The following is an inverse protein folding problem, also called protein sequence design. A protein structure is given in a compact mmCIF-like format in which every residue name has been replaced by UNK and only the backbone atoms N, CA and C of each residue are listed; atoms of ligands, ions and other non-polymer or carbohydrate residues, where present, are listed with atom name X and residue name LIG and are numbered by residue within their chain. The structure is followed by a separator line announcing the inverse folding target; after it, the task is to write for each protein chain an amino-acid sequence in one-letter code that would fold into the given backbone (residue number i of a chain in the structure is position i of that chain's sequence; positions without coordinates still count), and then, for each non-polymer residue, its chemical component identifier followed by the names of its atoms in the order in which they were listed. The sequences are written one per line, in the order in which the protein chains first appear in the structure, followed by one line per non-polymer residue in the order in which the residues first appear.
data_IF_762066299440
#
_entry.id   IF_762066299440
#
_cell.length_a   1.000
_cell.length_b   1.000
_cell.length_c   1.000
_cell.angle_alpha   90.00
_cell.angle_beta   90.00
_cell.angle_gamma   90.00
#
_symmetry.space_group_name_H-M   'P 1'
#
loop_
_entity.id
_entity.type
_entity.pdbx_description
1 polymer ?
#
# COMPACT_ATOMS: atom_id res chain seq x y z
N UNK A 1 67.89 38.95 -33.96
CA UNK A 1 67.44 39.24 -32.46
C UNK A 1 66.23 38.25 -31.60
N UNK A 2 66.31 37.95 -30.64
CA UNK A 2 65.33 37.89 -30.15
C UNK A 2 64.03 37.68 -30.38
N UNK A 3 63.46 36.03 -29.88
CA UNK A 3 63.02 35.59 -28.72
C UNK A 3 62.69 33.73 -28.25
N UNK A 4 63.36 33.04 -27.58
CA UNK A 4 62.92 32.00 -26.97
C UNK A 4 62.24 31.39 -27.09
N UNK A 5 62.49 29.91 -27.24
CA UNK A 5 62.34 28.56 -26.08
C UNK A 5 61.06 28.19 -26.28
N UNK A 6 60.13 27.04 -25.67
CA UNK A 6 60.89 25.87 -25.25
C UNK A 6 60.29 24.73 -25.73
N UNK A 7 60.31 23.63 -27.04
CA UNK A 7 60.16 22.12 -26.32
C UNK A 7 59.89 21.57 -24.69
N UNK A 8 58.84 20.55 -24.76
CA UNK A 8 59.86 19.44 -24.47
C UNK A 8 57.99 18.55 -24.70
N UNK A 9 57.68 17.44 -25.15
CA UNK A 9 56.45 16.66 -24.97
C UNK A 9 57.12 15.22 -24.25
N UNK A 10 56.02 14.68 -24.22
CA UNK A 10 56.21 13.04 -23.81
C UNK A 10 54.75 12.86 -23.80
N UNK A 11 54.95 11.70 -24.55
CA UNK A 11 53.73 10.52 -24.95
C UNK A 11 53.05 10.18 -24.28
N UNK A 12 51.40 9.85 -24.07
CA UNK A 12 50.60 9.16 -23.43
C UNK A 12 50.33 8.03 -24.49
N UNK A 13 50.68 6.86 -24.13
CA UNK A 13 49.92 5.34 -24.00
C UNK A 13 48.10 5.69 -24.02
N UNK A 14 47.20 4.90 -25.13
CA UNK A 14 45.82 4.68 -24.43
C UNK A 14 45.75 3.04 -23.51
N UNK A 15 44.96 4.02 -22.87
CA UNK A 15 44.56 3.01 -21.40
C UNK A 15 42.66 2.28 -21.81
N UNK A 16 42.91 0.86 -21.85
CA UNK A 16 41.97 0.09 -22.08
C UNK A 16 40.81 0.34 -21.23
N UNK A 17 39.68 0.65 -21.68
CA UNK A 17 38.37 0.31 -20.94
C UNK A 17 38.49 -0.46 -19.82
N UNK A 18 38.27 0.11 -18.23
CA UNK A 18 37.74 -0.71 -17.06
C UNK A 18 36.44 -1.23 -17.01
N UNK A 19 35.89 -2.24 -17.39
CA UNK A 19 34.69 -2.70 -17.25
C UNK A 19 34.11 -2.66 -15.79
N UNK A 20 33.50 -1.58 -15.15
CA UNK A 20 32.59 -1.21 -14.32
C UNK A 20 31.72 -2.27 -14.33
N UNK A 21 31.56 -3.40 -13.31
CA UNK A 21 30.76 -4.42 -12.64
C UNK A 21 30.11 -3.93 -11.51
N UNK A 22 28.42 -4.09 -11.49
CA UNK A 22 28.11 -4.26 -10.82
C UNK A 22 27.52 -2.95 -9.91
N UNK A 23 26.03 -2.00 -10.65
CA UNK A 23 25.57 -0.97 -9.76
C UNK A 23 23.99 -1.81 -10.14
N UNK A 24 22.99 -2.08 -8.68
CA UNK A 24 21.96 -2.11 -8.53
C UNK A 24 21.95 -1.34 -7.49
N UNK A 25 21.67 -0.37 -7.09
CA UNK A 25 20.34 0.57 -6.08
C UNK A 25 19.70 2.10 -7.45
N UNK A 26 18.71 2.19 -6.65
CA UNK A 26 18.28 3.15 -8.08
C UNK A 26 18.74 4.69 -8.38
N UNK A 27 18.73 4.70 -9.71
CA UNK A 27 19.43 5.83 -10.26
C UNK A 27 17.69 6.70 -10.80
N UNK A 28 17.88 8.21 -9.94
CA UNK A 28 17.24 9.02 -10.76
C UNK A 28 18.10 9.36 -11.92
N UNK A 29 18.67 9.19 -12.89
CA UNK A 29 19.19 10.50 -13.82
C UNK A 29 18.58 11.76 -13.99
N UNK A 30 19.38 12.32 -14.49
CA UNK A 30 19.09 13.65 -14.99
C UNK A 30 18.24 13.24 -16.46
N UNK A 31 17.32 13.33 -16.60
CA UNK A 31 16.25 12.59 -18.16
C UNK A 31 16.92 13.81 -19.21
N UNK A 32 17.33 13.55 -19.97
CA UNK A 32 17.49 13.65 -21.89
C UNK A 32 17.75 12.44 -22.54
N UNK A 33 16.24 11.95 -22.93
CA UNK A 33 16.59 10.92 -23.93
C UNK A 33 14.87 10.44 -23.42
N UNK A 34 14.23 10.95 -24.91
CA UNK A 34 12.57 10.35 -24.74
C UNK A 34 11.94 9.22 -24.93
N UNK A 35 10.95 8.65 -24.68
CA UNK A 35 10.04 7.73 -25.05
C UNK A 35 9.65 6.37 -24.96
N UNK A 36 10.45 5.42 -24.29
CA UNK A 36 10.33 4.14 -24.42
C UNK A 36 11.02 3.41 -22.70
N UNK A 37 11.76 4.46 -22.35
CA UNK A 37 12.16 4.11 -20.61
C UNK A 37 11.67 4.52 -19.60
N UNK A 38 10.08 5.54 -19.57
CA UNK A 38 9.53 6.47 -19.07
C UNK A 38 8.56 4.85 -18.49
N UNK A 39 7.81 4.28 -19.61
CA UNK A 39 7.19 3.11 -19.30
C UNK A 39 7.43 1.83 -18.39
N UNK A 40 9.12 1.73 -18.14
CA UNK A 40 9.69 0.53 -18.13
C UNK A 40 10.09 0.82 -16.36
N UNK A 41 10.27 2.53 -15.75
CA UNK A 41 9.84 2.18 -14.05
C UNK A 41 8.33 2.18 -13.82
N UNK A 42 7.66 2.84 -14.30
CA UNK A 42 6.28 2.98 -13.47
C UNK A 42 5.95 1.05 -13.46
N UNK A 43 6.14 0.18 -14.49
CA UNK A 43 5.92 -1.06 -14.42
C UNK A 43 6.69 -1.73 -13.84
N UNK A 44 8.23 -1.45 -13.55
CA UNK A 44 9.17 -2.01 -12.66
C UNK A 44 8.44 -2.02 -11.09
N UNK A 45 7.94 -0.55 -10.52
CA UNK A 45 7.42 -0.18 -9.68
C UNK A 45 5.66 -1.60 -9.42
N UNK A 46 4.95 -1.59 -9.95
CA UNK A 46 3.96 -2.33 -10.08
C UNK A 46 4.62 -3.58 -9.45
N UNK A 47 5.44 -4.05 -10.65
CA UNK A 47 5.63 -5.54 -10.52
C UNK A 47 6.27 -5.63 -9.12
N UNK A 48 7.11 -4.67 -8.63
CA UNK A 48 8.13 -4.88 -7.54
C UNK A 48 6.35 -5.02 -6.47
N UNK A 49 5.74 -4.22 -6.35
CA UNK A 49 4.34 -4.33 -5.50
C UNK A 49 3.58 -5.32 -5.64
N UNK A 50 3.28 -5.68 -6.66
CA UNK A 50 2.79 -7.29 -6.88
C UNK A 50 3.39 -8.33 -6.33
N UNK A 51 5.19 -8.14 -6.34
CA UNK A 51 5.79 -9.24 -5.94
C UNK A 51 5.59 -9.44 -4.04
N UNK A 52 6.03 -7.98 -3.87
CA UNK A 52 5.88 -7.89 -2.37
C UNK A 52 4.21 -8.47 -1.53
N UNK A 53 3.27 -7.78 -2.51
CA UNK A 53 1.76 -8.69 -2.09
C UNK A 53 1.51 -9.95 -2.29
N UNK A 54 2.09 -10.56 -3.37
CA UNK A 54 2.29 -12.29 -3.58
C UNK A 54 2.95 -12.60 -2.01
N UNK A 55 4.28 -12.51 -1.76
CA UNK A 55 4.37 -12.76 -0.40
C UNK A 55 3.92 -12.91 0.69
N UNK A 56 3.46 -10.60 1.09
CA UNK A 56 2.45 -10.99 1.98
C UNK A 56 1.11 -11.95 2.08
N UNK A 57 0.51 -12.72 0.65
CA UNK A 57 -0.42 -13.10 0.17
C UNK A 57 -0.16 -14.50 0.98
N UNK A 58 0.98 -15.01 0.53
CA UNK A 58 1.17 -16.40 0.37
C UNK A 58 2.03 -17.18 1.98
N UNK A 59 2.54 -15.86 2.43
CA UNK A 59 3.15 -16.09 3.45
C UNK A 59 3.69 -15.39 4.79
N UNK A 60 2.63 -14.51 4.52
CA UNK A 60 2.34 -13.36 5.70
C UNK A 60 3.72 -12.21 5.73
N UNK A 61 4.35 -12.24 4.57
CA UNK A 61 5.43 -11.39 4.36
C UNK A 61 6.92 -11.85 4.94
N UNK A 62 8.11 -11.01 4.54
CA UNK A 62 9.30 -11.12 5.32
C UNK A 62 9.16 -10.51 6.45
N UNK A 63 9.49 -11.96 7.64
CA UNK A 63 9.41 -11.95 9.27
C UNK A 63 10.93 -11.13 9.30
N UNK A 64 11.83 -10.58 8.87
CA UNK A 64 12.80 -9.59 9.14
C UNK A 64 12.35 -7.92 8.73
N UNK A 65 11.51 -8.13 8.26
CA UNK A 65 11.18 -6.25 7.61
C UNK A 65 9.51 -6.42 8.83
N UNK A 66 9.13 -7.05 9.78
CA UNK A 66 8.58 -6.87 10.46
C UNK A 66 9.00 -6.46 11.56
N UNK A 67 9.33 -5.22 11.68
CA UNK A 67 10.26 -4.43 12.63
C UNK A 67 9.25 -3.74 13.42
N UNK A 68 9.11 -4.55 14.70
CA UNK A 68 8.33 -3.57 16.00
C UNK A 68 9.37 -3.00 16.51
N UNK A 69 8.64 -1.26 17.16
CA UNK A 69 10.45 -0.54 17.21
C UNK A 69 10.55 -0.68 18.46
N UNK A 70 11.91 -1.07 18.92
CA UNK A 70 12.00 -0.33 20.44
C UNK A 70 11.99 0.81 20.39
N UNK A 71 11.08 1.38 21.70
CA UNK A 71 11.25 2.98 22.04
C UNK A 71 12.50 3.28 22.61
N UNK A 72 13.29 2.50 23.28
CA UNK A 72 14.41 2.50 23.87
C UNK A 72 16.01 2.47 23.31
N UNK A 73 15.77 1.52 21.96
CA UNK A 73 16.71 1.65 21.24
C UNK A 73 16.87 2.74 20.25
N UNK A 74 15.45 3.59 20.16
CA UNK A 74 15.42 4.57 19.20
C UNK A 74 15.74 6.03 20.40
N UNK A 75 15.87 6.09 21.26
CA UNK A 75 16.01 6.90 22.19
C UNK A 75 17.44 7.10 22.45
N UNK A 76 18.08 5.92 22.70
CA UNK A 76 19.63 5.57 23.06
C UNK A 76 20.48 6.21 21.80
N UNK A 77 19.83 5.63 20.88
CA UNK A 77 20.58 6.03 19.22
C UNK A 77 20.64 7.63 19.03
N UNK A 78 19.04 8.30 19.03
CA UNK A 78 18.99 9.47 19.42
C UNK A 78 20.11 10.99 20.12
N UNK A 79 20.47 9.89 21.33
CA UNK A 79 21.01 10.55 22.65
C UNK A 79 22.61 10.94 21.56
N UNK A 80 22.95 9.60 20.98
CA UNK A 80 24.19 9.23 20.55
C UNK A 80 24.71 10.11 19.69
N UNK A 81 23.38 10.06 18.48
CA UNK A 81 24.16 11.13 17.40
C UNK A 81 24.28 12.32 17.94
N UNK A 82 23.40 13.03 18.70
CA UNK A 82 23.65 14.07 19.02
C UNK A 82 24.67 14.61 19.89
N UNK A 83 25.77 13.40 20.90
CA UNK A 83 26.42 13.28 21.14
C UNK A 83 27.35 13.65 19.71
N UNK A 84 27.65 12.45 18.84
CA UNK A 84 28.40 12.57 17.76
C UNK A 84 28.54 13.80 16.91
N UNK A 85 27.43 14.53 16.97
CA UNK A 85 27.60 15.99 16.15
C UNK A 85 28.39 16.71 16.67
N UNK A 86 27.64 16.49 18.06
CA UNK A 86 28.48 17.50 19.50
C UNK A 86 30.17 17.80 19.22
N UNK A 87 30.46 16.33 19.22
CA UNK A 87 31.66 16.13 19.39
C UNK A 87 32.49 16.28 17.99
N UNK A 88 31.98 16.03 17.30
CA UNK A 88 32.30 16.88 15.59
C UNK A 88 32.15 18.24 15.40
N UNK A 89 31.24 18.81 15.93
CA UNK A 89 31.13 20.38 16.01
C UNK A 89 32.46 20.98 17.00
N UNK A 90 32.70 20.40 17.78
CA UNK A 90 33.93 21.22 18.94
C UNK A 90 35.13 20.74 18.34
N UNK A 91 35.48 19.49 17.66
CA UNK A 91 36.91 19.31 16.53
C UNK A 91 36.46 20.05 14.78
N UNK A 92 35.40 20.14 14.44
CA UNK A 92 35.47 20.73 13.43
C UNK A 92 36.70 21.86 12.86
N UNK A 93 37.76 21.91 12.81
CA UNK A 93 38.41 23.17 11.95
C UNK A 93 38.11 23.02 10.41
N UNK A 94 37.28 24.27 10.16
CA UNK A 94 36.67 24.57 9.12
C UNK A 94 36.99 24.10 7.95
N UNK A 95 35.77 23.16 7.52
CA UNK A 95 35.55 22.04 6.39
C UNK A 95 34.16 22.21 6.18
N UNK A 96 34.16 22.57 4.33
CA UNK A 96 33.12 23.10 3.72
C UNK A 96 32.06 22.27 3.17
N UNK A 97 31.60 20.75 3.99
CA UNK A 97 30.58 19.58 3.79
C UNK A 97 29.36 20.06 5.11
N UNK A 98 28.44 20.98 4.22
CA UNK A 98 27.78 21.66 4.95
C UNK A 98 26.13 20.96 4.70
N UNK A 99 26.45 20.84 3.48
CA UNK A 99 24.60 20.26 3.17
C UNK A 99 24.40 18.46 3.57
N UNK A 100 25.20 17.70 4.21
CA UNK A 100 25.10 16.48 4.29
C UNK A 100 24.41 16.05 5.81
N UNK A 101 25.25 17.11 6.38
CA UNK A 101 25.23 17.45 7.86
C UNK A 101 23.73 18.43 8.72
N UNK A 102 23.15 19.31 7.81
CA UNK A 102 21.71 20.13 8.08
C UNK A 102 21.08 19.17 7.67
N UNK A 103 20.94 17.96 6.54
CA UNK A 103 20.21 17.19 6.17
C UNK A 103 19.80 16.12 7.34
N UNK A 104 20.98 15.60 8.01
CA UNK A 104 20.67 14.19 9.07
C UNK A 104 20.27 15.32 10.36
N UNK A 105 20.28 16.67 10.68
CA UNK A 105 20.22 17.21 11.97
C UNK A 105 18.69 17.36 11.82
N UNK A 106 18.18 17.46 10.35
CA UNK A 106 16.79 18.14 9.77
C UNK A 106 15.98 16.63 10.56
N UNK A 107 16.60 14.93 10.01
CA UNK A 107 16.34 13.75 10.05
C UNK A 107 16.15 13.34 11.32
N UNK A 108 16.82 14.03 12.69
CA UNK A 108 17.13 13.68 13.75
C UNK A 108 15.90 14.25 14.37
N UNK A 109 15.45 15.58 14.48
CA UNK A 109 14.91 15.91 14.40
C UNK A 109 13.10 15.94 14.50
N UNK A 110 13.13 14.93 13.33
CA UNK A 110 12.05 14.94 12.71
C UNK A 110 11.69 13.24 13.57
N UNK A 111 10.71 12.96 14.18
CA UNK A 111 10.16 11.88 14.70
C UNK A 111 10.38 10.89 13.98
N UNK A 112 9.06 11.19 12.90
CA UNK A 112 9.05 9.99 11.59
C UNK A 112 10.39 9.77 10.85
N UNK A 113 11.18 10.52 10.61
CA UNK A 113 12.30 10.35 9.75
C UNK A 113 13.48 9.29 10.53
N UNK A 114 13.49 10.03 11.72
CA UNK A 114 14.86 9.34 12.60
C UNK A 114 14.21 7.89 12.78
N UNK A 115 12.92 7.93 13.22
CA UNK A 115 12.35 6.39 14.12
C UNK A 115 12.24 5.28 12.42
N UNK A 116 12.14 5.32 11.34
CA UNK A 116 12.58 4.87 10.40
C UNK A 116 13.65 4.66 9.77
N UNK A 117 14.31 5.78 9.82
CA UNK A 117 16.09 5.03 10.01
C UNK A 117 16.43 3.83 10.96
N UNK A 118 16.00 4.39 11.75
CA UNK A 118 16.35 3.28 12.99
C UNK A 118 15.53 1.83 12.64
N UNK A 119 14.26 2.04 12.39
CA UNK A 119 13.93 0.54 11.81
C UNK A 119 14.33 -0.08 10.59
N UNK A 120 15.22 0.68 9.56
CA UNK A 120 15.86 0.12 8.80
C UNK A 120 17.20 -0.10 8.72
N UNK A 121 17.69 0.11 9.98
CA UNK A 121 19.13 -0.59 10.67
C UNK A 121 18.63 -1.91 11.16
N UNK A 122 17.20 -2.17 12.14
CA UNK A 122 17.12 -2.93 12.73
C UNK A 122 17.10 -4.19 11.90
N UNK A 123 16.33 -3.95 10.81
CA UNK A 123 16.03 -5.00 9.46
C UNK A 123 16.75 -5.63 9.11
N UNK A 124 17.81 -4.74 8.41
CA UNK A 124 18.91 -4.88 7.94
C UNK A 124 19.98 -6.14 9.30
N UNK A 125 20.18 -5.44 10.24
CA UNK A 125 20.81 -6.24 11.21
C UNK A 125 19.89 -8.08 11.77
N UNK A 126 18.60 -7.73 11.57
CA UNK A 126 17.91 -9.09 11.61
C UNK A 126 18.38 -9.49 10.31
N UNK A 127 18.19 -9.04 8.80
CA UNK A 127 18.59 -10.25 7.43
C UNK A 127 19.93 -10.43 8.10
N UNK A 128 21.03 -9.79 8.64
CA UNK A 128 22.31 -10.79 8.92
C UNK A 128 22.04 -11.59 10.29
N UNK A 129 21.17 -11.83 11.19
CA UNK A 129 21.13 -12.57 11.86
C UNK A 129 21.18 -12.08 13.41
N UNK A 130 21.73 -10.72 13.70
CA UNK A 130 22.50 -10.29 14.63
C UNK A 130 21.04 -10.01 15.41
N UNK A 131 21.55 -10.60 16.87
CA UNK A 131 20.75 -10.58 18.09
C UNK A 131 20.30 -8.64 18.36
N UNK A 132 19.08 -9.00 19.20
CA UNK A 132 18.80 -7.53 19.60
C UNK A 132 19.55 -7.01 20.71
N UNK A 133 20.33 -7.81 21.55
CA UNK A 133 21.04 -7.09 22.36
C UNK A 133 22.28 -6.77 22.29
N UNK A 134 22.86 -6.85 20.35
CA UNK A 134 23.89 -5.82 20.02
C UNK A 134 23.66 -5.16 18.73
N UNK A 135 22.15 -4.93 18.97
CA UNK A 135 21.67 -3.62 17.57
C UNK A 135 22.18 -2.57 17.59
N UNK A 136 22.07 -2.02 19.10
CA UNK A 136 22.46 -1.03 19.83
C UNK A 136 24.18 -0.57 19.49
N UNK A 137 25.10 -1.40 19.73
CA UNK A 137 26.20 -1.07 19.43
C UNK A 137 26.64 -1.23 17.85
N UNK A 138 26.00 -1.59 17.07
CA UNK A 138 26.32 -1.83 15.64
C UNK A 138 25.13 -0.41 14.94
N UNK A 139 24.22 -0.02 15.14
CA UNK A 139 23.95 1.34 14.80
C UNK A 139 24.93 2.53 15.78
N UNK A 140 24.80 2.44 16.95
CA UNK A 140 26.10 3.70 17.56
C UNK A 140 27.22 3.84 16.53
N UNK A 141 27.95 2.46 16.29
CA UNK A 141 29.12 2.56 15.77
C UNK A 141 28.74 3.39 14.04
N UNK A 142 27.41 2.68 13.63
CA UNK A 142 27.06 3.38 12.27
C UNK A 142 26.51 5.01 12.37
N UNK A 143 26.32 5.46 13.32
CA UNK A 143 26.48 6.52 13.12
C UNK A 143 27.43 7.63 13.36
N UNK A 144 28.07 6.91 14.35
CA UNK A 144 29.22 7.88 14.51
C UNK A 144 30.12 7.69 13.23
N UNK A 145 30.26 6.72 12.12
CA UNK A 145 30.62 6.33 11.07
C UNK A 145 29.86 7.42 9.85
N UNK A 146 28.64 7.34 9.85
CA UNK A 146 27.81 8.42 9.12
C UNK A 146 27.75 9.71 9.07
N UNK A 147 28.32 10.38 10.71
CA UNK A 147 28.45 11.78 11.16
C UNK A 147 29.90 12.07 11.09
N UNK A 148 31.41 11.14 10.92
CA UNK A 148 32.13 10.87 10.93
C UNK A 148 32.58 11.45 9.30
N UNK A 149 31.69 10.95 8.28
CA UNK A 149 31.41 11.11 6.23
C UNK A 149 32.28 10.55 5.97
N UNK A 150 32.71 8.98 6.67
CA UNK A 150 33.73 8.25 5.97
C UNK A 150 33.29 7.17 5.79
N UNK A 151 31.66 7.07 5.21
CA UNK A 151 31.00 6.21 5.35
C UNK A 151 30.75 5.80 3.35
N UNK A 152 31.29 6.76 2.60
CA UNK A 152 31.20 6.08 1.07
C UNK A 152 32.75 5.71 0.71
N UNK A 153 33.76 6.33 1.41
CA UNK A 153 35.21 5.98 0.95
C UNK A 153 35.85 4.84 0.85
N UNK A 154 34.78 3.79 1.87
CA UNK A 154 35.32 2.75 2.49
C UNK A 154 35.06 1.53 1.00
N UNK A 155 34.39 1.85 0.57
CA UNK A 155 34.22 0.40 -0.90
C UNK A 155 35.16 0.46 -1.56
N UNK A 156 35.64 -0.06 -1.26
CA UNK A 156 37.34 -0.60 -1.97
C UNK A 156 38.80 -1.15 -1.19
N UNK A 157 37.97 -0.80 0.38
CA UNK A 157 39.13 -0.99 1.62
C UNK A 157 39.13 -2.38 2.18
N UNK A 158 40.43 -3.28 2.21
CA UNK A 158 40.00 -4.68 3.40
C UNK A 158 39.75 -3.95 4.80
N UNK A 159 38.60 -4.64 4.80
CA UNK A 159 37.92 -4.39 5.73
C UNK A 159 36.69 -5.72 6.51
N UNK A 160 37.04 -5.84 8.18
CA UNK A 160 36.27 -6.81 8.52
C UNK A 160 34.85 -7.09 8.41
N UNK A 161 34.76 -8.26 8.93
CA UNK A 161 32.91 -8.13 8.28
C UNK A 161 32.03 -7.28 9.26
N UNK A 162 32.33 -7.15 10.29
CA UNK A 162 31.86 -6.29 11.25
C UNK A 162 32.08 -4.92 10.67
N UNK A 163 32.87 -4.55 10.48
CA UNK A 163 33.17 -3.06 9.62
C UNK A 163 32.26 -3.40 8.52
N UNK A 164 32.43 -3.47 7.28
CA UNK A 164 31.73 -3.87 6.30
C UNK A 164 29.96 -4.19 6.71
N UNK A 165 29.75 -4.42 7.80
CA UNK A 165 28.16 -4.41 8.55
C UNK A 165 27.87 -3.01 8.80
N UNK A 166 28.66 -2.61 9.37
CA UNK A 166 28.26 -1.14 9.83
C UNK A 166 28.56 -0.21 8.47
N UNK A 167 29.20 -0.22 8.17
CA UNK A 167 29.21 0.54 6.76
C UNK A 167 27.84 0.68 6.10
N UNK A 168 27.09 -0.46 6.15
CA UNK A 168 25.89 -1.57 5.33
C UNK A 168 24.92 -0.54 5.81
N UNK A 169 24.93 -0.57 7.82
CA UNK A 169 23.83 -0.14 8.44
C UNK A 169 24.20 1.32 8.36
N UNK A 170 25.45 1.98 8.30
CA UNK A 170 25.66 3.26 8.20
C UNK A 170 24.71 4.01 6.71
N UNK A 171 24.66 3.36 5.64
CA UNK A 171 23.74 3.65 4.57
C UNK A 171 22.66 3.92 5.04
N UNK A 172 21.55 3.71 5.54
CA UNK A 172 20.10 3.91 6.40
C UNK A 172 20.01 5.64 6.89
N UNK A 173 20.83 6.41 7.27
CA UNK A 173 20.80 7.41 7.63
C UNK A 173 21.16 8.16 6.52
N UNK A 174 21.17 7.86 4.89
CA UNK A 174 21.67 7.83 3.82
C UNK A 174 20.71 9.08 3.47
N UNK A 175 19.71 10.05 2.97
CA UNK A 175 18.76 10.85 2.79
C UNK A 175 18.14 10.14 1.39
N UNK A 176 18.67 9.36 0.20
CA UNK A 176 18.42 8.95 -0.17
C UNK A 176 17.84 7.35 -0.12
N UNK A 177 18.35 6.65 0.95
CA UNK A 177 18.43 5.32 1.05
C UNK A 177 17.78 5.03 1.85
N UNK A 178 16.60 4.04 1.06
CA UNK A 178 15.67 2.87 1.74
C UNK A 178 15.40 1.88 0.83
N UNK A 179 15.74 0.78 2.19
CA UNK A 179 16.06 -0.56 1.70
C UNK A 179 14.19 -0.87 1.10
N UNK A 180 14.62 -1.44 -0.50
CA UNK A 180 13.09 -1.13 -1.39
C UNK A 180 12.37 -2.10 -0.60
N UNK A 181 12.81 -3.26 -0.48
CA UNK A 181 11.44 -4.30 0.41
C UNK A 181 10.62 -3.18 1.26
N UNK A 182 11.88 -2.74 2.26
CA UNK A 182 10.97 -2.01 3.21
C UNK A 182 10.12 -0.96 2.60
N UNK A 183 10.07 -0.49 1.49
CA UNK A 183 9.72 0.61 1.05
C UNK A 183 8.37 0.42 0.41
N UNK A 184 8.58 -0.89 -0.13
CA UNK A 184 7.05 -1.24 -0.58
C UNK A 184 6.14 -1.48 0.13
N UNK A 185 6.71 -2.48 1.47
CA UNK A 185 5.68 -3.01 2.10
C UNK A 185 4.96 -1.32 3.02
N UNK A 186 6.20 -0.53 3.46
CA UNK A 186 5.24 0.74 4.03
C UNK A 186 4.28 1.58 2.96
N UNK A 187 4.82 1.18 1.30
CA UNK A 187 3.94 1.87 0.50
C UNK A 187 2.61 0.94 0.48
N UNK A 188 2.54 -0.13 0.53
CA UNK A 188 1.55 -0.96 0.40
C UNK A 188 0.84 -0.61 1.90
N UNK A 189 1.36 -1.12 3.02
CA UNK A 189 0.64 -0.19 4.36
C UNK A 189 -0.14 0.91 4.77
N UNK A 190 0.62 2.04 3.77
CA UNK A 190 -0.14 3.07 3.51
C UNK A 190 -0.86 3.47 2.91
N UNK A 191 -0.87 2.74 1.91
CA UNK A 191 -2.21 2.14 0.83
C UNK A 191 -3.52 1.56 1.25
N UNK A 192 -3.25 1.04 2.44
CA UNK A 192 -4.44 -0.23 2.59
C UNK A 192 -4.49 -0.99 2.06
N UNK A 193 -3.55 -1.31 1.34
CA UNK A 193 -3.06 -2.88 0.90
C UNK A 193 -2.49 -4.14 1.55
N UNK A 194 -1.82 -4.28 2.47
CA UNK A 194 -1.90 -4.64 3.59
C UNK A 194 -1.70 -4.10 4.87
N UNK A 195 -1.64 -5.02 5.68
CA UNK A 195 -2.06 -4.44 7.46
C UNK A 195 -0.86 -4.99 8.34
N UNK A 196 -0.70 -4.98 9.59
CA UNK A 196 0.19 -5.48 10.51
C UNK A 196 -0.60 -6.48 11.24
N UNK A 197 -0.27 -7.78 11.74
CA UNK A 197 -1.07 -8.41 12.83
C UNK A 197 -0.13 -8.97 13.80
N UNK A 198 0.10 -7.31 14.67
CA UNK A 198 1.06 -7.27 15.67
C UNK A 198 1.16 -8.54 16.22
N UNK A 199 0.60 -9.20 16.98
CA UNK A 199 0.21 -10.90 17.81
C UNK A 199 0.95 -11.99 16.91
N UNK A 200 0.44 -11.72 15.53
CA UNK A 200 1.11 -13.17 15.06
C UNK A 200 2.64 -12.74 14.42
N UNK A 201 2.68 -11.54 14.70
CA UNK A 201 4.11 -11.16 13.87
C UNK A 201 4.22 -11.18 12.31
N UNK A 202 2.87 -10.93 11.79
CA UNK A 202 2.88 -11.16 10.11
C UNK A 202 2.36 -10.33 9.69
N UNK A 203 2.38 -9.78 8.13
CA UNK A 203 1.75 -9.04 7.80
C UNK A 203 0.25 -9.95 7.37
N UNK A 204 -0.77 -9.02 6.58
CA UNK A 204 -2.26 -9.85 5.99
C UNK A 204 -2.40 -8.62 4.63
N UNK A 205 -2.52 -9.18 4.14
CA UNK A 205 -3.19 -8.61 2.71
C UNK A 205 -4.62 -8.15 2.72
N UNK A 206 -4.91 -7.03 2.63
CA UNK A 206 -6.62 -6.47 2.52
C UNK A 206 -6.82 -7.15 1.09
N UNK A 207 -8.56 -6.53 1.39
CA UNK A 207 -8.90 -6.82 0.26
C UNK A 207 -8.94 -6.04 -0.72
N UNK A 208 -8.34 -4.67 -0.63
CA UNK A 208 -8.17 -3.94 -1.59
C UNK A 208 -6.25 -4.09 -2.17
N UNK A 209 -5.61 -4.83 -1.55
CA UNK A 209 -4.67 -5.45 -1.75
C UNK A 209 -4.88 -6.88 -2.92
N UNK A 210 -5.32 -7.25 -2.18
CA UNK A 210 -5.83 -8.78 -3.06
C UNK A 210 -6.65 -8.61 -4.63
N UNK A 211 -7.31 -7.10 -4.08
CA UNK A 211 -7.98 -6.81 -5.68
C UNK A 211 -7.01 -6.07 -6.96
N UNK A 212 -5.75 -5.51 -6.19
CA UNK A 212 -4.84 -4.89 -6.74
C UNK A 212 -4.14 -6.14 -7.38
N UNK A 213 -3.69 -7.11 -7.11
CA UNK A 213 -2.90 -7.98 -7.20
C UNK A 213 -3.37 -8.87 -8.57
N UNK A 214 -4.62 -8.82 -9.07
CA UNK A 214 -5.55 -9.17 -9.58
C UNK A 214 -5.31 -8.22 -11.02
N UNK A 215 -5.07 -7.32 -11.05
CA UNK A 215 -4.81 -6.31 -11.82
C UNK A 215 -3.90 -6.16 -13.09
N UNK A 216 -4.33 -5.93 -14.02
CA UNK A 216 -3.10 -5.54 -14.92
C UNK A 216 -1.72 -4.09 -14.24
N UNK A 217 -0.83 -3.75 -14.90
CA UNK A 217 -0.53 -2.42 -14.42
C UNK A 217 -0.93 -1.20 -14.43
N UNK A 218 -1.46 -1.51 -15.68
CA UNK A 218 -2.14 0.23 -15.70
C UNK A 218 -3.61 0.47 -15.04
N UNK A 219 -4.28 -0.54 -14.97
CA UNK A 219 -5.61 -0.65 -13.67
C UNK A 219 -4.96 -0.31 -12.16
N UNK A 220 -3.80 -1.46 -12.05
CA UNK A 220 -3.32 -1.17 -10.57
C UNK A 220 -2.87 0.29 -10.39
N UNK A 221 -2.69 1.07 -10.98
CA UNK A 221 -1.97 2.32 -11.14
C UNK A 221 -3.27 3.52 -10.89
N UNK A 222 -4.42 3.01 -12.02
CA UNK A 222 -5.74 3.87 -11.78
C UNK A 222 -5.96 3.67 -10.58
N UNK A 223 -6.30 2.51 -9.67
CA UNK A 223 -6.90 1.93 -8.44
C UNK A 223 -6.24 3.08 -7.14
N UNK A 224 -5.11 2.59 -7.24
CA UNK A 224 -4.02 3.26 -6.48
C UNK A 224 -4.22 4.61 -6.24
N UNK A 225 -4.51 5.48 -7.64
CA UNK A 225 -4.48 6.15 -6.90
C UNK A 225 -5.49 7.19 -7.01
N UNK A 226 -6.90 6.24 -7.39
CA UNK A 226 -8.50 6.41 -6.68
C UNK A 226 -8.58 6.49 -5.09
N UNK A 227 -7.49 5.25 -5.14
CA UNK A 227 -7.49 5.08 -3.08
C UNK A 227 -6.96 6.20 -2.99
N UNK A 228 -5.74 6.77 -3.30
CA UNK A 228 -5.39 8.00 -2.94
C UNK A 228 -6.15 9.34 -2.61
N UNK A 229 -7.29 9.39 -3.81
CA UNK A 229 -8.32 10.22 -3.67
C UNK A 229 -9.63 10.28 -2.75
N UNK A 230 -9.70 8.88 -1.96
CA UNK A 230 -10.73 8.57 -1.30
C UNK A 230 -9.85 9.14 0.10
N UNK A 231 -8.10 8.41 0.27
CA UNK A 231 -7.74 8.60 1.40
C UNK A 231 -7.49 9.93 1.58
N UNK A 232 -6.94 10.92 0.48
CA UNK A 232 -6.46 12.25 1.08
C UNK A 232 -7.61 13.15 1.87
N UNK A 233 -8.90 12.79 2.01
CA UNK A 233 -10.14 13.34 2.54
C UNK A 233 -9.78 13.34 3.96
N UNK A 234 -8.50 12.74 4.48
CA UNK A 234 -8.13 12.54 6.00
C UNK A 234 -6.46 12.96 6.14
N UNK A 235 -6.13 13.09 4.91
CA UNK A 235 -4.04 13.40 5.20
C UNK A 235 -4.27 14.22 3.95
N UNK A 236 -4.57 15.69 3.85
CA UNK A 236 -4.43 16.67 2.85
C UNK A 236 -2.88 16.92 1.94
N UNK A 237 -1.63 16.56 2.20
CA UNK A 237 -0.54 17.05 1.68
C UNK A 237 0.06 15.33 1.55
N UNK A 238 -0.55 14.15 1.60
CA UNK A 238 0.10 12.89 1.46
C UNK A 238 -0.18 12.07 0.53
N UNK A 239 -1.47 12.05 0.05
CA UNK A 239 -2.20 11.77 -0.82
C UNK A 239 -2.65 12.29 -2.10
N UNK A 240 -2.47 11.93 -3.18
CA UNK A 240 -2.92 12.60 -4.33
C UNK A 240 -4.54 12.71 -4.07
N UNK A 241 -4.98 14.32 -4.22
CA UNK A 241 -6.33 13.97 -4.03
C UNK A 241 -6.88 14.63 -5.77
N UNK A 242 -8.92 14.76 -5.12
CA UNK A 242 -9.29 15.21 -6.77
C UNK A 242 -8.73 16.34 -7.21
N UNK A 243 -8.31 16.90 -6.21
CA UNK A 243 -8.27 18.82 -7.03
C UNK A 243 -6.76 18.66 -7.48
N UNK A 244 -6.21 18.00 -6.71
CA UNK A 244 -4.39 17.57 -7.31
C UNK A 244 -4.36 16.89 -8.95
N UNK A 245 -5.02 16.14 -9.34
CA UNK A 245 -5.56 15.50 -10.73
C UNK A 245 -5.76 16.64 -11.54
N UNK A 246 -7.18 17.50 -11.31
CA UNK A 246 -7.72 18.70 -12.16
C UNK A 246 -7.17 19.40 -12.58
N UNK A 247 -5.91 20.02 -10.95
CA UNK A 247 -4.90 21.19 -11.35
C UNK A 247 -4.15 20.68 -12.19
N UNK A 248 -3.54 19.42 -12.52
CA UNK A 248 -2.34 18.43 -13.00
C UNK A 248 -3.22 18.32 -14.91
N UNK A 249 -4.33 18.06 -15.01
CA UNK A 249 -4.61 17.97 -16.28
C UNK A 249 -5.16 19.05 -17.24
N UNK A 250 -5.17 20.25 -16.29
CA UNK A 250 -5.80 21.98 -16.75
C UNK A 250 -4.12 22.85 -16.85
N UNK A 251 -3.19 21.68 -16.59
CA UNK A 251 -1.84 22.75 -16.89
C UNK A 251 -1.25 23.70 -15.53
N UNK A 252 -2.00 23.50 -14.23
CA UNK A 252 -1.99 24.67 -13.48
C UNK A 252 -0.83 23.41 -12.01
N UNK A 253 -0.16 22.57 -12.24
CA UNK A 253 0.25 21.78 -11.51
C UNK A 253 1.18 22.40 -10.93
N UNK A 254 1.92 22.83 -9.78
CA UNK A 254 2.55 23.03 -8.85
C UNK A 254 3.73 21.94 -8.36
N UNK A 255 5.15 21.88 -8.67
CA UNK A 255 6.31 21.00 -7.77
C UNK A 255 5.94 20.90 -6.56
N UNK A 256 5.71 21.83 -5.68
CA UNK A 256 5.71 22.04 -4.82
C UNK A 256 4.63 21.01 -3.91
N UNK A 257 4.74 19.84 -3.07
CA UNK A 257 3.87 18.87 -2.45
C UNK A 257 3.17 18.29 -3.20
N UNK A 258 3.61 17.79 -4.32
CA UNK A 258 3.38 16.54 -5.37
C UNK A 258 3.33 15.39 -5.02
N UNK A 259 2.37 14.52 -4.42
CA UNK A 259 2.26 13.25 -3.95
C UNK A 259 3.71 12.38 -4.49
N UNK A 260 4.06 11.78 -3.74
CA UNK A 260 5.21 10.74 -4.66
C UNK A 260 5.01 9.54 -5.08
N UNK A 261 3.46 9.29 -5.04
CA UNK A 261 3.19 8.25 -5.75
C UNK A 261 3.02 8.69 -7.43
N UNK A 262 2.30 9.87 -7.69
CA UNK A 262 2.85 10.54 -9.32
C UNK A 262 4.09 10.84 -9.42
N UNK A 263 5.20 10.59 -8.91
CA UNK A 263 6.46 10.65 -9.21
C UNK A 263 7.36 9.57 -9.84
N UNK A 264 6.51 8.18 -8.50
CA UNK A 264 7.42 6.94 -8.82
C UNK A 264 6.52 6.15 -9.66
N UNK A 265 5.11 6.67 -10.16
CA UNK A 265 4.77 5.78 -11.54
C UNK A 265 4.98 6.70 -12.53
N UNK A 266 6.29 7.61 -13.00
CA UNK A 266 6.54 8.37 -13.73
C UNK A 266 4.86 9.35 -14.81
N UNK A 267 4.33 9.67 -13.59
CA UNK A 267 2.86 10.50 -14.37
C UNK A 267 3.12 11.90 -14.36
N UNK A 268 4.14 12.46 -13.45
CA UNK A 268 4.44 13.83 -13.97
C UNK A 268 6.16 13.85 -14.48
N UNK A 269 6.30 15.24 -15.16
CA UNK A 269 7.89 15.41 -15.16
C UNK A 269 7.64 16.38 -14.80
N UNK A 270 9.15 17.17 -14.14
CA UNK A 270 9.17 18.31 -13.84
C UNK A 270 9.85 18.86 -14.85
N UNK A 271 8.94 20.13 -15.42
CA UNK A 271 9.26 21.11 -16.34
C UNK A 271 9.97 22.36 -16.42
N UNK A 272 11.30 21.69 -16.18
CA UNK A 272 12.48 22.36 -15.89
C UNK A 272 12.50 24.14 -16.53
N UNK A 273 11.45 24.77 -17.55
CA UNK A 273 11.56 25.98 -17.96
C UNK A 273 11.13 26.90 -17.03
N UNK A 274 12.11 27.36 -16.28
CA UNK A 274 12.45 28.76 -14.93
C UNK A 274 11.32 29.77 -15.40
N UNK A 275 9.72 29.52 -15.30
CA UNK A 275 8.59 30.33 -15.37
C UNK A 275 9.26 31.09 -13.62
N UNK A 276 9.56 32.40 -13.65
CA UNK A 276 9.48 33.54 -12.49
C UNK A 276 8.34 33.57 -12.54
N UNK A 277 7.90 33.62 -10.75
CA UNK A 277 6.33 34.30 -10.02
C UNK A 277 6.67 35.78 -10.40
N UNK A 278 5.53 36.06 -9.93
CA UNK A 278 5.46 37.77 -9.71
C UNK A 278 6.11 38.62 -8.86
N UNK A 279 7.05 37.53 -7.73
CA UNK A 279 8.52 38.48 -7.39
C UNK A 279 9.62 37.86 -7.53
N UNK A 280 9.48 37.39 -8.85
CA UNK A 280 10.40 36.77 -9.29
C UNK A 280 11.25 35.40 -8.99
N UNK A 281 10.76 34.67 -8.12
CA UNK A 281 11.06 33.23 -7.52
C UNK A 281 10.96 32.13 -9.27
N UNK A 282 11.84 30.91 -8.89
CA UNK A 282 11.60 30.01 -9.83
C UNK A 282 10.33 29.20 -9.69
N UNK A 283 9.08 28.61 -10.35
CA UNK A 283 8.33 27.79 -10.19
C UNK A 283 8.61 27.36 -11.35
N UNK A 284 9.21 25.84 -10.23
CA UNK A 284 9.14 24.72 -11.47
C UNK A 284 7.37 24.42 -11.41
N UNK A 285 7.11 24.37 -12.35
CA UNK A 285 5.60 23.41 -13.01
C UNK A 285 5.81 22.01 -13.13
N UNK A 286 4.92 20.63 -12.73
CA UNK A 286 4.88 19.79 -13.22
C UNK A 286 3.63 20.16 -14.48
N UNK A 287 4.50 18.87 -15.49
CA UNK A 287 3.60 18.56 -16.79
C UNK A 287 3.03 16.76 -16.24
N UNK A 288 1.63 16.60 -17.15
CA UNK A 288 1.86 15.13 -17.27
C UNK A 288 2.58 14.21 -18.14
N UNK A 289 3.19 13.47 -17.90
CA UNK A 289 3.60 12.61 -19.26
C UNK A 289 2.76 11.84 -19.82
N UNK A 290 2.59 11.28 -20.81
CA UNK A 290 1.69 10.63 -21.98
C UNK A 290 0.83 9.36 -20.81
N UNK A 291 1.60 8.72 -20.08
CA UNK A 291 1.02 7.63 -19.36
C UNK A 291 0.03 8.53 -18.11
N UNK A 292 1.03 9.56 -17.44
CA UNK A 292 0.00 10.93 -16.28
C UNK A 292 -1.14 11.23 -17.41
N UNK A 293 -1.71 11.55 -18.56
CA UNK A 293 -2.61 11.77 -19.13
C UNK A 293 -3.77 11.11 -18.93
N UNK A 294 -3.12 9.86 -19.67
CA UNK A 294 -4.43 8.79 -19.73
C UNK A 294 -4.43 7.88 -18.13
N UNK A 295 -3.51 7.94 -17.18
CA UNK A 295 -4.16 7.53 -15.89
C UNK A 295 -4.96 8.46 -15.49
N UNK A 296 -4.60 9.82 -15.68
CA UNK A 296 -5.67 10.86 -14.70
C UNK A 296 -6.64 11.11 -15.47
N UNK A 297 -6.96 10.96 -16.75
CA UNK A 297 -8.30 10.77 -17.09
C UNK A 297 -9.02 9.76 -17.04
N UNK A 298 -8.40 8.49 -16.63
CA UNK A 298 -8.92 7.64 -16.44
C UNK A 298 -9.85 7.32 -15.09
N UNK A 299 -8.69 8.03 -14.53
CA UNK A 299 -9.41 8.15 -12.58
C UNK A 299 -10.23 9.01 -12.45
N UNK A 300 -10.66 10.38 -13.09
CA UNK A 300 -11.58 11.49 -13.31
C UNK A 300 -12.49 11.06 -13.83
N UNK A 301 -12.81 10.31 -14.68
CA UNK A 301 -14.04 9.29 -15.71
C UNK A 301 -14.66 8.35 -14.97
N UNK A 302 -14.09 7.91 -13.94
CA UNK A 302 -14.21 6.51 -13.08
C UNK A 302 -14.23 6.87 -11.88
N UNK A 303 -14.12 7.91 -11.38
CA UNK A 303 -13.73 8.31 -9.95
C UNK A 303 -15.03 7.99 -8.89
N UNK A 304 -16.28 8.24 -9.32
CA UNK A 304 -17.42 7.59 -8.45
C UNK A 304 -17.63 6.35 -8.35
N UNK A 305 -17.02 5.53 -9.47
CA UNK A 305 -17.17 4.45 -9.21
C UNK A 305 -15.85 3.66 -8.30
N UNK A 306 -14.94 3.87 -8.89
CA UNK A 306 -13.78 3.24 -8.19
C UNK A 306 -13.71 3.58 -6.50
N UNK A 307 -14.15 5.17 -6.49
CA UNK A 307 -14.39 5.59 -5.16
C UNK A 307 -15.50 4.65 -4.45
N UNK A 308 -17.00 4.17 -5.02
CA UNK A 308 -17.51 3.21 -4.53
C UNK A 308 -16.59 1.95 -4.19
N UNK A 309 -16.20 1.37 -5.07
CA UNK A 309 -15.38 0.31 -5.19
C UNK A 309 -14.57 0.27 -3.92
N UNK A 310 -13.48 0.83 -3.61
CA UNK A 310 -12.57 0.84 -2.41
C UNK A 310 -13.03 1.39 -1.57
N UNK A 311 -14.39 2.36 -1.33
CA UNK A 311 -14.71 1.82 0.19
C UNK A 311 -15.05 0.71 0.36
N UNK A 312 -15.88 -0.10 -0.39
CA UNK A 312 -16.63 -1.09 0.26
C UNK A 312 -15.01 -2.37 0.49
N UNK A 313 -14.44 -2.16 -0.12
CA UNK A 313 -13.22 -3.09 -0.04
C UNK A 313 -12.61 -2.74 1.70
N UNK A 314 -12.33 -1.14 1.78
CA UNK A 314 -12.02 -0.76 3.25
C UNK A 314 -12.79 -1.09 4.11
N UNK A 315 -13.90 -0.70 4.29
CA UNK A 315 -15.34 -1.41 4.91
C UNK A 315 -15.18 -2.87 5.04
N UNK A 316 -14.97 -3.60 4.55
CA UNK A 316 -15.19 -4.53 4.48
C UNK A 316 -14.06 -5.11 5.33
N UNK A 317 -12.88 -4.55 5.62
CA UNK A 317 -11.72 -4.60 6.53
C UNK A 317 -11.87 -4.83 7.41
N UNK A 318 -12.57 -3.27 8.06
CA UNK A 318 -12.60 -2.67 9.32
C UNK A 318 -13.66 -4.03 9.97
N UNK A 319 -14.60 -4.91 9.04
CA UNK A 319 -15.49 -5.56 10.03
C UNK A 319 -15.05 -7.07 9.79
N UNK A 320 -13.64 -7.26 9.64
CA UNK A 320 -13.06 -8.65 9.77
C UNK A 320 -13.89 -9.51 8.34
N UNK A 321 -14.34 -8.74 7.59
CA UNK A 321 -15.20 -10.02 6.63
C UNK A 321 -13.66 -10.56 5.52
N UNK A 322 -13.74 -11.59 5.49
CA UNK A 322 -12.93 -12.55 5.04
C UNK A 322 -12.95 -12.35 3.29
N UNK A 323 -12.29 -11.29 2.28
CA UNK A 323 -12.44 -11.22 1.06
C UNK A 323 -11.14 -11.81 0.32
N UNK A 324 -10.39 -13.18 0.75
CA UNK A 324 -9.93 -13.84 0.65
C UNK A 324 -10.23 -14.44 -0.80
N UNK A 325 -11.56 -14.08 -0.92
CA UNK A 325 -12.91 -15.31 -1.88
C UNK A 325 -12.86 -14.54 -3.04
N UNK A 326 -12.00 -13.53 -3.51
CA UNK A 326 -12.11 -12.90 -4.84
C UNK A 326 -10.85 -13.99 -5.32
N UNK A 327 -10.64 -15.06 -4.85
CA UNK A 327 -9.97 -16.43 -5.62
C UNK A 327 -10.19 -17.64 -5.02
N UNK A 328 -11.39 -17.75 -4.20
CA UNK A 328 -11.31 -19.02 -3.47
C UNK A 328 -12.57 -19.76 -4.37
N UNK A 329 -12.79 -21.43 -4.84
CA UNK A 329 -13.64 -21.81 -5.14
C UNK A 329 -14.78 -22.28 -5.04
N UNK A 330 -15.31 -20.75 -5.73
CA UNK A 330 -16.89 -20.68 -5.47
C UNK A 330 -17.66 -22.05 -5.19
N UNK A 331 -17.40 -23.28 -5.81
CA UNK A 331 -17.96 -24.96 -5.77
C UNK A 331 -17.85 -24.96 -4.71
N UNK A 332 -16.91 -24.53 -3.60
CA UNK A 332 -16.56 -25.19 -2.09
C UNK A 332 -18.21 -24.44 -0.83
N UNK A 333 -17.90 -23.07 -1.18
CA UNK A 333 -18.79 -22.35 -0.21
C UNK A 333 -19.78 -22.30 -0.98
N UNK A 334 -20.01 -22.65 -2.59
CA UNK A 334 -21.75 -22.67 -2.76
C UNK A 334 -22.26 -23.60 -2.39
N UNK A 335 -21.68 -25.14 -2.36
CA UNK A 335 -22.12 -26.26 -1.53
C UNK A 335 -22.20 -26.29 -0.54
N UNK A 336 -21.65 -25.50 0.65
CA UNK A 336 -22.21 -25.28 1.88
C UNK A 336 -22.96 -24.30 1.93
N UNK A 337 -23.44 -23.74 1.42
CA UNK A 337 -24.72 -22.69 1.26
C UNK A 337 -25.64 -23.55 1.04
N UNK A 338 -25.39 -24.52 -0.13
CA UNK A 338 -26.67 -24.89 -0.60
C UNK A 338 -27.48 -26.27 0.48
N UNK A 339 -25.92 -27.39 0.83
CA UNK A 339 -26.15 -27.68 2.02
C UNK A 339 -26.83 -27.75 3.20
N UNK A 340 -27.25 -25.66 3.53
CA UNK A 340 -27.70 -25.72 4.57
C UNK A 340 -29.43 -26.11 4.42
N UNK A 341 -29.91 -26.40 6.05
CA UNK A 341 -31.09 -26.72 6.21
C UNK A 341 -32.10 -25.77 6.34
N UNK A 342 -31.90 -24.29 6.25
CA UNK A 342 -32.54 -23.10 6.62
C UNK A 342 -32.86 -22.58 5.10
N UNK A 343 -32.11 -23.03 4.42
CA UNK A 343 -32.97 -22.51 2.87
C UNK A 343 -33.54 -23.27 2.20
N UNK A 344 -34.66 -22.87 1.84
CA UNK A 344 -35.93 -24.22 0.82
C UNK A 344 -35.31 -24.26 -0.60
N UNK A 345 -36.08 -25.09 -1.51
CA UNK A 345 -35.44 -25.69 -2.61
C UNK A 345 -34.71 -24.33 -3.30
N UNK A 346 -36.24 -23.58 -3.53
CA UNK A 346 -36.11 -22.15 -4.34
C UNK A 346 -34.55 -21.43 -4.31
N UNK A 347 -34.37 -21.02 -2.87
CA UNK A 347 -33.47 -20.46 -2.35
C UNK A 347 -32.18 -21.13 -2.91
N UNK A 348 -31.94 -22.38 -2.67
CA UNK A 348 -30.83 -22.97 -3.19
C UNK A 348 -30.73 -23.08 -4.65
N UNK A 349 -31.61 -23.25 -5.38
CA UNK A 349 -31.85 -22.49 -6.81
C UNK A 349 -31.12 -21.25 -7.27
N UNK A 350 -31.78 -20.67 -6.63
CA UNK A 350 -31.14 -19.20 -5.99
C UNK A 350 -29.46 -18.68 -6.37
N UNK A 351 -28.81 -19.45 -4.72
CA UNK A 351 -27.56 -19.80 -5.00
C UNK A 351 -26.95 -20.43 -6.38
N UNK A 352 -27.58 -21.28 -6.77
CA UNK A 352 -26.87 -21.81 -8.02
C UNK A 352 -26.56 -21.17 -9.78
N UNK A 353 -27.91 -20.41 -9.46
CA UNK A 353 -28.54 -19.79 -10.71
C UNK A 353 -27.23 -18.16 -10.20
N UNK A 354 -27.49 -17.91 -9.45
CA UNK A 354 -26.59 -16.48 -8.87
C UNK A 354 -24.81 -16.84 -9.23
N UNK A 355 -24.29 -18.03 -8.89
CA UNK A 355 -22.80 -18.50 -9.31
C UNK A 355 -23.20 -18.51 -10.85
N UNK A 356 -23.79 -19.08 -11.59
CA UNK A 356 -24.13 -19.46 -12.86
C UNK A 356 -23.88 -18.19 -13.63
N UNK A 357 -24.72 -17.19 -13.37
CA UNK A 357 -24.57 -15.95 -13.83
C UNK A 357 -22.98 -15.25 -13.70
N UNK A 358 -22.88 -15.09 -12.33
CA UNK A 358 -21.54 -14.72 -12.24
C UNK A 358 -20.61 -15.17 -12.90
N UNK A 359 -20.31 -16.63 -13.22
CA UNK A 359 -19.46 -17.09 -14.30
C UNK A 359 -19.35 -16.66 -15.09
N UNK A 360 -20.57 -16.10 -16.16
CA UNK A 360 -20.91 -15.99 -17.43
C UNK A 360 -20.67 -14.49 -17.48
N UNK A 361 -20.02 -13.41 -16.22
CA UNK A 361 -19.52 -12.73 -15.94
C UNK A 361 -21.06 -11.33 -15.81
N UNK A 362 -22.39 -12.14 -15.84
CA UNK A 362 -23.46 -11.24 -15.67
C UNK A 362 -23.54 -11.04 -13.76
N UNK A 363 -23.00 -10.22 -13.56
CA UNK A 363 -22.83 -9.65 -12.26
C UNK A 363 -24.07 -9.47 -11.92
N UNK A 364 -24.69 -8.44 -12.70
CA UNK A 364 -26.43 -8.02 -12.34
C UNK A 364 -27.05 -8.67 -12.05
N UNK A 365 -27.06 -9.64 -12.63
CA UNK A 365 -28.11 -10.59 -12.24
C UNK A 365 -27.73 -11.44 -11.80
N UNK A 366 -26.56 -11.91 -11.34
CA UNK A 366 -25.94 -12.38 -9.95
C UNK A 366 -26.13 -11.58 -8.54
N UNK A 367 -26.41 -10.44 -9.01
CA UNK A 367 -26.60 -9.59 -7.45
C UNK A 367 -27.92 -9.59 -7.41
N UNK A 368 -28.72 -9.42 -7.97
CA UNK A 368 -30.67 -9.26 -8.04
C UNK A 368 -30.74 -10.84 -7.69
N UNK A 369 -30.22 -11.72 -7.71
CA UNK A 369 -30.60 -13.15 -7.04
C UNK A 369 -30.09 -12.98 -5.80
N UNK A 370 -28.96 -12.34 -5.02
CA UNK A 370 -28.85 -12.67 -3.61
C UNK A 370 -29.71 -11.97 -2.81
N UNK A 371 -29.31 -10.04 -3.65
CA UNK A 371 -30.04 -9.32 -2.30
C UNK A 371 -31.23 -9.84 -1.78
N UNK A 372 -32.45 -10.33 -2.35
CA UNK A 372 -33.58 -10.66 -1.82
C UNK A 372 -33.21 -11.82 -1.32
N UNK A 373 -32.60 -12.82 -1.68
CA UNK A 373 -32.02 -14.21 -0.94
C UNK A 373 -31.87 -14.03 0.25
N UNK A 374 -30.85 -12.78 0.78
CA UNK A 374 -30.47 -12.68 1.78
C UNK A 374 -31.36 -11.71 3.09
N UNK A 375 -32.18 -11.27 2.39
CA UNK A 375 -33.75 -10.64 3.20
C UNK A 375 -34.34 -11.95 3.40
N UNK A 376 -34.90 -12.73 2.67
CA UNK A 376 -36.12 -14.11 2.70
C UNK A 376 -35.16 -14.73 3.79
N UNK A 377 -33.61 -15.22 3.79
CA UNK A 377 -32.64 -15.53 5.06
C UNK A 377 -32.94 -14.97 6.09
N UNK A 378 -32.98 -13.74 5.94
CA UNK A 378 -33.06 -13.38 8.13
C UNK A 378 -34.61 -13.12 7.83
N UNK A 379 -35.54 -13.24 7.01
CA UNK A 379 -37.35 -13.16 7.56
C UNK A 379 -37.10 -14.69 7.81
N UNK A 380 -37.03 -16.12 7.08
CA UNK A 380 -37.04 -16.92 7.70
C UNK A 380 -36.47 -17.17 9.05
N UNK A 381 -35.62 -16.85 9.05
CA UNK A 381 -34.76 -17.19 10.91
C UNK A 381 -35.83 -16.13 11.40
N UNK A 382 -36.13 -15.44 11.66
CA UNK A 382 -36.86 -14.70 12.81
C UNK A 382 -38.29 -15.31 12.44
N UNK A 383 -38.74 -15.97 11.30
CA UNK A 383 -40.39 -16.67 11.64
C UNK A 383 -40.16 -17.99 12.93
N UNK A 384 -38.92 -18.72 12.04
CA UNK A 384 -38.14 -19.92 12.41
C UNK A 384 -37.82 -20.49 14.24
N UNK A 385 -37.48 -18.95 14.76
CA UNK A 385 -37.24 -18.44 15.79
C UNK A 385 -38.26 -18.14 16.76
N UNK A 386 -39.39 -17.92 15.92
CA UNK A 386 -40.93 -17.25 16.78
C UNK A 386 -41.08 -16.02 16.84
N UNK A 387 -40.15 -15.26 16.57
CA UNK A 387 -39.61 -13.76 16.59
C UNK A 387 -40.64 -12.67 16.05
N UNK A 388 -41.38 -11.69 17.14
CA UNK A 388 -42.33 -11.06 16.54
C UNK A 388 -41.22 -9.70 15.63
N UNK A 389 -41.68 -9.64 14.54
CA UNK A 389 -41.10 -9.67 13.03
C UNK A 389 -40.98 -7.78 12.68
N UNK A 390 -39.70 -7.16 13.22
CA UNK A 390 -39.53 -5.68 12.88
C UNK A 390 -40.17 -4.87 12.15
N UNK A 391 -40.32 -5.18 11.08
CA UNK A 391 -41.19 -4.90 9.99
C UNK A 391 -40.46 -4.55 8.76
N UNK A 392 -40.56 -3.57 8.16
CA UNK A 392 -39.71 -3.79 6.59
C UNK A 392 -38.40 -3.08 7.29
N UNK A 393 -37.56 -3.28 6.23
CA UNK A 393 -35.74 -2.89 6.45
C UNK A 393 -34.95 -3.78 7.31
N UNK A 394 -34.00 -4.25 6.55
CA UNK A 394 -33.02 -4.73 6.86
C UNK A 394 -32.55 -4.49 8.47
N UNK A 395 -31.92 -3.44 8.53
CA UNK A 395 -31.63 -3.18 9.63
C UNK A 395 -32.09 -3.26 10.58
N UNK A 396 -33.12 -3.09 10.53
CA UNK A 396 -33.93 -3.63 12.15
C UNK A 396 -34.36 -4.95 12.48
N UNK A 397 -34.22 -5.88 11.32
CA UNK A 397 -34.46 -7.47 11.52
C UNK A 397 -33.41 -7.90 12.01
N UNK A 398 -32.06 -7.48 11.29
CA UNK A 398 -30.72 -7.92 11.83
C UNK A 398 -30.23 -7.47 13.23
N UNK A 399 -30.65 -6.01 13.80
CA UNK A 399 -30.66 -5.68 14.77
C UNK A 399 -31.15 -6.87 15.88
N UNK A 400 -32.23 -7.13 15.60
CA UNK A 400 -33.27 -8.10 16.58
C UNK A 400 -32.58 -9.24 16.49
N UNK A 401 -31.91 -9.83 15.02
CA UNK A 401 -31.33 -10.86 15.84
C UNK A 401 -29.76 -10.66 16.26
N UNK A 402 -28.80 -9.63 16.07
CA UNK A 402 -27.79 -9.43 17.37
C UNK A 402 -28.86 -9.31 18.51
N UNK A 403 -29.61 -8.74 18.99
CA UNK A 403 -30.24 -8.78 20.13
C UNK A 403 -30.43 -9.59 20.80
N UNK A 404 -30.77 -10.92 20.11
CA UNK A 404 -31.01 -12.39 20.12
C UNK A 404 -29.42 -12.82 20.12
N UNK A 405 -28.77 -12.54 20.46
CA UNK A 405 -27.71 -13.44 20.05
C UNK A 405 -27.76 -14.95 19.19
N UNK A 406 -28.37 -14.71 18.07
CA UNK A 406 -28.20 -15.26 16.56
C UNK A 406 -27.08 -14.16 15.39
N UNK A 407 -27.17 -13.81 15.47
CA UNK A 407 -26.06 -12.79 14.85
C UNK A 407 -24.93 -12.06 15.33
N UNK A 408 -23.60 -12.00 15.42
CA UNK A 408 -22.51 -11.51 15.81
C UNK A 408 -22.76 -10.08 15.34
N UNK A 409 -22.44 -8.87 15.89
CA UNK A 409 -22.06 -7.92 15.43
C UNK A 409 -21.17 -7.59 13.98
N UNK A 410 -20.01 -8.53 14.06
CA UNK A 410 -19.49 -8.31 12.44
C UNK A 410 -20.45 -8.38 11.46
N UNK A 411 -20.98 -9.81 11.76
CA UNK A 411 -22.25 -9.78 10.43
C UNK A 411 -23.56 -9.38 10.65
N UNK A 412 -23.20 -8.16 11.53
CA UNK A 412 -24.38 -7.81 11.40
C UNK A 412 -24.10 -5.99 10.27
N UNK A 413 -23.02 -5.69 11.37
CA UNK A 413 -22.36 -4.06 10.72
C UNK A 413 -22.01 -4.91 9.02
N UNK A 414 -22.35 -5.67 8.33
CA UNK A 414 -22.26 -5.85 7.01
C UNK A 414 -23.33 -5.96 6.29
N UNK A 415 -24.03 -6.30 6.83
CA UNK A 415 -25.74 -5.97 6.13
C UNK A 415 -25.80 -4.66 6.12
N UNK A 416 -25.48 -3.56 6.39
CA UNK A 416 -25.49 -2.54 6.22
C UNK A 416 -24.89 -2.29 4.62
N UNK A 417 -23.73 -2.69 4.67
CA UNK A 417 -22.72 -2.28 4.07
C UNK A 417 -23.46 -3.51 1.96
N UNK A 418 -23.93 -4.26 2.42
CA UNK A 418 -24.22 -5.09 1.46
C UNK A 418 -25.81 -4.31 1.20
N UNK A 419 -26.94 -4.06 2.22
CA UNK A 419 -27.93 -3.30 1.77
C UNK A 419 -28.03 -1.73 1.46
N UNK A 420 -27.08 -1.15 1.98
CA UNK A 420 -27.09 0.67 1.67
C UNK A 420 -26.42 0.66 0.40
N UNK A 421 -26.00 -0.39 -0.08
CA UNK A 421 -25.32 -0.50 -1.85
C UNK A 421 -26.33 -1.76 -2.99
N UNK A 422 -27.93 -1.81 -2.52
CA UNK A 422 -28.21 -2.16 -3.11
C UNK A 422 -28.79 -1.63 -4.45
N UNK A 423 -27.81 -0.15 -4.99
CA UNK A 423 -28.26 0.80 -5.94
C UNK A 423 -27.98 -0.28 -7.26
N UNK A 424 -27.79 -1.44 -7.24
CA UNK A 424 -27.81 -1.99 -8.18
C UNK A 424 -29.40 -3.06 -8.92
N UNK A 425 -29.66 -2.87 -7.40
CA UNK A 425 -31.67 -3.05 -8.10
C UNK A 425 -32.42 -1.93 -8.24
N UNK A 426 -31.79 -0.87 -7.76
CA UNK A 426 -32.19 0.79 -8.06
C UNK A 426 -31.59 1.27 -9.07
N UNK A 427 -31.26 0.31 -10.59
CA UNK A 427 -30.68 0.82 -11.46
C UNK A 427 -29.66 1.87 -11.63
N UNK A 428 -29.00 2.40 -10.09
CA UNK A 428 -27.99 3.36 -10.29
C UNK A 428 -26.70 3.16 -10.21
N UNK A 429 -26.59 1.45 -10.67
CA UNK A 429 -25.20 0.97 -11.58
C UNK A 429 -25.09 0.71 -12.86
N UNK A 430 -24.28 0.81 -13.55
CA UNK A 430 -24.53 0.30 -14.75
C UNK A 430 -24.64 -1.10 -15.34
N UNK A 431 -25.33 -1.68 -15.98
CA UNK A 431 -25.30 -3.31 -16.08
C UNK A 431 -24.22 -4.15 -16.59
N UNK A 432 -22.86 -3.15 -17.29
CA UNK A 432 -21.61 -3.48 -17.46
C UNK A 432 -20.81 -3.07 -16.79
N UNK A 433 -20.88 -2.57 -16.06
CA UNK A 433 -20.10 -2.35 -14.82
C UNK A 433 -19.17 -3.36 -14.31
N UNK A 434 -18.59 -4.37 -14.67
CA UNK A 434 -17.72 -5.34 -14.00
C UNK A 434 -16.54 -4.84 -13.12
N UNK A 435 -16.42 -4.07 -13.39
CA UNK A 435 -15.18 -3.65 -12.43
C UNK A 435 -15.69 -3.21 -10.90
N UNK A 436 -17.17 -2.57 -10.73
CA UNK A 436 -18.03 -2.46 -9.42
C UNK A 436 -18.63 -3.75 -8.97
N UNK A 437 -19.21 -4.21 -10.06
CA UNK A 437 -20.12 -5.53 -9.85
C UNK A 437 -19.43 -6.89 -9.39
N UNK A 438 -18.24 -7.35 -10.25
CA UNK A 438 -17.49 -8.51 -9.44
C UNK A 438 -16.70 -8.60 -8.15
N UNK A 439 -16.70 -7.18 -7.29
CA UNK A 439 -16.05 -7.06 -6.15
C UNK A 439 -17.53 -6.75 -4.85
N UNK A 440 -18.65 -6.43 -5.45
CA UNK A 440 -20.04 -6.00 -4.89
C UNK A 440 -20.26 -7.91 -5.30
N UNK A 441 -20.49 -8.54 -5.99
CA UNK A 441 -20.78 -9.68 -6.37
C UNK A 441 -19.96 -10.48 -4.80
N UNK A 442 -19.15 -10.66 -5.03
CA UNK A 442 -18.00 -11.64 -4.24
C UNK A 442 -17.97 -11.34 -2.42
N UNK A 443 -18.43 -10.32 -2.21
CA UNK A 443 -18.78 -9.26 -1.32
C UNK A 443 -20.08 -9.68 -0.69
N UNK A 444 -21.01 -9.60 -1.27
CA UNK A 444 -22.57 -10.16 -0.86
C UNK A 444 -22.54 -11.31 -1.07
N UNK A 445 -21.69 -12.64 -1.92
CA UNK A 445 -21.98 -13.53 -2.02
C UNK A 445 -21.05 -14.56 0.19
N UNK A 446 -19.93 -13.72 -0.01
CA UNK A 446 -19.19 -14.40 1.04
C UNK A 446 -20.84 -13.71 2.37
N UNK A 447 -21.23 -12.51 2.02
CA UNK A 447 -21.92 -12.66 3.37
C UNK A 447 -22.69 -13.10 3.39
N UNK A 448 -23.81 -13.81 2.29
CA UNK A 448 -24.39 -14.80 3.06
C UNK A 448 -24.13 -16.06 3.17
N UNK A 449 -22.93 -16.91 2.74
CA UNK A 449 -21.97 -17.65 3.78
C UNK A 449 -21.78 -17.77 4.91
N UNK A 450 -21.78 -16.29 5.38
CA UNK A 450 -21.41 -15.93 6.79
C UNK A 450 -22.29 -16.08 7.78
N UNK A 451 -23.68 -15.26 7.02
CA UNK A 451 -24.97 -15.17 7.72
C UNK A 451 -25.34 -16.77 8.06
N UNK A 452 -25.68 -17.64 6.51
CA UNK A 452 -26.14 -19.17 6.82
C UNK A 452 -25.30 -19.69 7.81
N UNK A 453 -23.93 -19.78 8.09
CA UNK A 453 -23.05 -20.28 9.01
C UNK A 453 -23.26 -20.11 10.54
N UNK A 454 -23.53 -18.69 11.06
CA UNK A 454 -23.91 -18.42 11.85
C UNK A 454 -24.90 -18.67 12.61
N UNK A 455 -26.30 -18.34 11.30
CA UNK A 455 -27.60 -18.57 11.47
C UNK A 455 -28.01 -19.95 12.01
N UNK A 456 -26.75 -21.21 11.30
CA UNK A 456 -27.44 -22.42 11.45
C UNK A 456 -26.31 -22.58 12.95
N UNK A 457 -25.26 -22.46 13.14
CA UNK A 457 -24.54 -22.85 14.48
C UNK A 457 -25.68 -22.49 15.50
N UNK A 458 -26.38 -21.11 15.15
CA UNK A 458 -26.63 -20.13 16.99
C UNK A 458 -28.04 -21.05 16.80
N UNK A 459 -28.75 -21.23 15.69
CA UNK A 459 -30.18 -21.61 15.86
C UNK A 459 -30.29 -23.37 16.36
N UNK A 460 -29.10 -23.76 16.21
CA UNK A 460 -29.05 -25.69 16.76
C UNK A 460 -28.32 -24.88 18.22
N UNK A 461 -27.92 -24.71 18.27
CA UNK A 461 -27.65 -24.54 20.00
C UNK A 461 -28.46 -24.10 20.56
N UNK A 462 -29.99 -23.42 19.91
CA UNK A 462 -31.13 -23.03 20.94
C UNK A 462 -32.06 -23.87 20.70
N UNK A 463 -31.94 -24.87 19.83
CA UNK A 463 -33.31 -26.02 20.03
C UNK A 463 -32.45 -26.88 20.75
N UNK A 464 -31.46 -26.79 21.00
CA UNK A 464 -30.76 -27.90 22.38
C UNK A 464 -30.85 -27.37 22.91
N UNK A 465 -31.00 -26.35 23.18
CA UNK A 465 -31.45 -25.60 25.26
C UNK A 465 -32.51 -25.37 25.38
N UNK A 466 -33.53 -25.87 24.62
CA UNK A 466 -35.21 -25.83 24.55
C UNK A 466 -35.85 -26.97 24.67
N UNK A 467 -35.46 -28.13 24.37
CA UNK A 467 -35.55 -29.50 24.48
C UNK A 467 -34.74 -30.11 25.92
#
# INVERSE_FOLDING_TARGET
MLYNNLLVGTRKQPRAPQQHVGRRAWFVPPTEAIGVEDWMQALRYVQKLHETLSEVSEGGGNQSLFVVMDHDLVARSRVHAYKCIEERAKNAVHTDSHDFRQMFVADLMSRNIFNSRIRYCVAKLQEFAIPSSQQYDFISDAIALYVGGDCVDRYGQTMSVRDALVAEVAMCFAPWYRPDDIFMLDFAEEHCLCSRKLRERLWDITALGRYVLKLPSFETIITILAAEVVLSRRHQYRFVSRQILEDLRSGRGSSRGIPYSLRMFDLVSDDRESVLDERGHPISHVALSPLGEKVVESVLQSEDRLQDLILVMLESEVENVDTSILGFDKTSTQADIVSASLLESDDKESVRRSASFAQKGAYVDALRMLFPLTERLVDATIRRLGYANPGSGMAKKVGLLVAKGILSHDTASFAEIVTARNKVAHGSIGRNDHVLLKPLYALTFNYLARLVQEVESNAINLEAKSG
#
